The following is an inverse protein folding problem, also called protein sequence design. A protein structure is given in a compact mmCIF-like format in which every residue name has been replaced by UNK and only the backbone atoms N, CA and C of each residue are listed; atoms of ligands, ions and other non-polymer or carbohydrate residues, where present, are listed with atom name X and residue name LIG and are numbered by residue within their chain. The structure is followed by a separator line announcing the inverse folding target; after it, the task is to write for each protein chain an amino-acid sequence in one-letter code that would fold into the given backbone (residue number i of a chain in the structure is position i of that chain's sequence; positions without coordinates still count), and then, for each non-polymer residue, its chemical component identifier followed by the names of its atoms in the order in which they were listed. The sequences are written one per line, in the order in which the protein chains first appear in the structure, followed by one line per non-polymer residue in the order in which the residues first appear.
data_IF_181676651950
#
_entry.id   IF_181676651950
#
_cell.length_a   1.000
_cell.length_b   1.000
_cell.length_c   1.000
_cell.angle_alpha   90.00
_cell.angle_beta   90.00
_cell.angle_gamma   90.00
#
_symmetry.space_group_name_H-M   'P 1'
#
loop_
_entity.id
_entity.type
_entity.pdbx_description
1 polymer ?
#
# COMPACT_ATOMS: atom_id res chain seq x y z
N UNK A 1 41.24 -18.28 32.25
CA UNK A 1 40.42 -16.93 31.71
C UNK A 1 39.93 -17.02 30.16
N UNK A 2 38.55 -16.80 29.65
CA UNK A 2 38.22 -16.89 28.39
C UNK A 2 39.20 -15.56 27.85
N UNK A 3 39.39 -15.60 26.53
CA UNK A 3 39.71 -14.39 26.08
C UNK A 3 38.74 -13.19 25.46
N UNK A 4 39.19 -12.50 26.23
CA UNK A 4 38.06 -10.97 25.79
C UNK A 4 38.51 -9.93 24.81
N UNK A 5 38.61 -10.44 23.98
CA UNK A 5 39.07 -9.61 22.46
C UNK A 5 37.75 -9.05 21.92
N UNK A 6 38.62 -7.44 21.88
CA UNK A 6 37.20 -5.91 21.63
C UNK A 6 37.65 -5.40 20.08
N UNK A 7 37.07 -5.02 19.77
CA UNK A 7 37.34 -4.14 18.27
C UNK A 7 38.45 -3.03 18.49
N UNK A 8 39.16 -2.38 18.39
CA UNK A 8 40.12 -1.47 18.66
C UNK A 8 39.59 0.01 18.07
N UNK A 9 38.66 -0.26 17.09
CA UNK A 9 38.68 0.96 16.52
C UNK A 9 37.16 1.89 17.12
N UNK A 10 36.24 0.85 17.88
CA UNK A 10 34.86 1.37 18.69
C UNK A 10 35.52 1.00 20.58
N UNK A 11 36.71 0.45 20.32
CA UNK A 11 36.87 -0.04 21.94
C UNK A 11 35.71 -0.90 22.71
N UNK A 12 34.32 -1.95 21.64
CA UNK A 12 33.61 -2.28 22.32
C UNK A 12 34.05 -4.02 21.78
N UNK A 13 33.39 -4.68 22.77
CA UNK A 13 33.60 -6.05 23.04
C UNK A 13 32.84 -6.85 21.82
N UNK A 14 33.45 -7.95 21.44
CA UNK A 14 33.25 -8.43 20.34
C UNK A 14 31.78 -9.44 21.08
N UNK A 15 30.42 -9.52 20.52
CA UNK A 15 29.12 -10.19 20.86
C UNK A 15 28.69 -11.06 19.38
N UNK A 16 27.79 -12.09 19.88
CA UNK A 16 26.82 -12.42 18.44
C UNK A 16 26.04 -11.12 18.07
N UNK A 17 25.66 -10.34 18.05
CA UNK A 17 24.91 -9.35 17.48
C UNK A 17 26.07 -8.63 16.06
N UNK A 18 26.81 -8.49 16.49
CA UNK A 18 27.60 -7.48 15.32
C UNK A 18 29.08 -8.66 14.68
N UNK A 19 29.11 -8.40 13.39
CA UNK A 19 29.77 -9.25 12.32
C UNK A 19 31.31 -9.03 12.52
N UNK A 20 32.08 -10.04 12.96
CA UNK A 20 33.44 -9.81 12.94
C UNK A 20 34.38 -9.97 11.45
N UNK A 21 35.04 -8.96 11.22
CA UNK A 21 35.66 -8.74 10.36
C UNK A 21 37.19 -9.30 10.27
N UNK A 22 37.66 -9.89 10.06
CA UNK A 22 39.67 -9.73 9.98
C UNK A 22 40.08 -9.53 8.46
N UNK A 23 41.05 -8.74 8.70
CA UNK A 23 42.39 -8.70 7.60
C UNK A 23 43.16 -9.72 7.84
N UNK A 24 44.19 -10.19 6.96
CA UNK A 24 45.00 -11.30 6.45
C UNK A 24 46.45 -11.11 7.47
N UNK A 25 46.50 -9.69 7.86
CA UNK A 25 47.53 -9.23 8.93
C UNK A 25 47.53 -9.67 10.23
N UNK A 26 45.87 -10.49 10.49
CA UNK A 26 45.61 -11.19 11.55
C UNK A 26 44.90 -10.12 12.87
N UNK A 27 44.64 -9.20 12.29
CA UNK A 27 43.34 -7.75 13.12
C UNK A 27 42.70 -8.33 13.05
N UNK A 28 41.43 -7.96 13.88
CA UNK A 28 40.10 -8.14 14.03
C UNK A 28 39.21 -6.90 14.47
N UNK A 29 38.42 -7.00 13.27
CA UNK A 29 37.15 -5.82 14.32
C UNK A 29 36.03 -5.80 13.53
N UNK A 30 34.74 -5.01 14.04
CA UNK A 30 33.67 -5.12 13.38
C UNK A 30 33.55 -4.60 12.27
N UNK A 31 32.84 -5.54 11.06
CA UNK A 31 33.08 -5.34 9.75
C UNK A 31 32.34 -4.14 9.49
N UNK A 32 31.07 -3.43 10.44
CA UNK A 32 30.93 -2.05 10.11
C UNK A 32 31.89 -1.33 10.47
N UNK A 33 32.42 -1.16 11.45
CA UNK A 33 34.00 -0.01 12.05
C UNK A 33 34.97 -0.18 11.26
N UNK A 34 35.11 -1.50 10.35
CA UNK A 34 36.34 -1.59 9.64
C UNK A 34 35.80 -1.20 8.21
N UNK A 35 34.95 -0.77 7.82
CA UNK A 35 33.93 -0.41 6.32
C UNK A 35 34.42 1.06 6.39
N UNK A 36 33.40 1.63 7.77
CA UNK A 36 33.58 3.23 7.91
C UNK A 36 35.32 3.38 8.13
N UNK A 37 36.19 3.02 8.69
CA UNK A 37 37.50 3.07 8.51
C UNK A 37 38.36 3.30 7.02
N UNK A 38 37.78 2.37 6.15
CA UNK A 38 37.96 2.57 4.71
C UNK A 38 37.32 3.96 3.90
N UNK A 39 36.49 3.86 4.32
CA UNK A 39 35.79 5.34 3.59
C UNK A 39 36.65 6.59 3.85
N UNK A 40 36.89 6.64 5.44
CA UNK A 40 37.32 8.22 6.07
C UNK A 40 38.62 7.94 5.54
N UNK A 41 39.86 6.94 5.12
CA UNK A 41 41.20 6.75 5.25
C UNK A 41 41.30 7.03 3.39
N UNK A 42 42.30 7.93 2.98
CA UNK A 42 42.61 7.78 1.72
C UNK A 42 43.51 6.78 1.37
N UNK A 43 43.52 5.45 2.23
CA UNK A 43 44.47 4.76 1.28
C UNK A 43 43.54 3.22 2.72
N UNK A 44 43.52 2.39 2.04
CA UNK A 44 43.25 1.69 2.44
C UNK A 44 44.14 0.27 3.11
N UNK A 45 44.43 1.02 4.81
CA UNK A 45 45.52 0.11 5.76
C UNK A 45 44.64 -0.46 6.87
N UNK A 46 45.99 -1.46 7.59
CA UNK A 46 44.93 -1.72 8.84
C UNK A 46 44.77 -0.90 9.79
N UNK A 47 43.88 -0.79 10.65
CA UNK A 47 43.95 0.25 11.72
C UNK A 47 45.04 0.09 12.41
N UNK A 48 45.58 -1.25 12.68
CA UNK A 48 46.33 -1.73 13.92
C UNK A 48 47.72 -1.38 13.52
N UNK A 49 48.57 -2.03 12.16
CA UNK A 49 50.07 -2.08 11.91
C UNK A 49 49.80 -1.80 10.61
N UNK A 50 49.13 -0.74 9.94
CA UNK A 50 48.72 0.07 8.86
C UNK A 50 49.45 -1.08 7.81
N UNK A 51 49.71 -2.32 7.59
CA UNK A 51 50.04 -3.00 6.11
C UNK A 51 48.59 -2.34 5.17
N UNK A 52 48.63 -2.60 3.93
CA UNK A 52 48.16 -2.05 3.25
C UNK A 52 46.90 -3.34 2.87
N UNK A 53 46.01 -2.97 2.45
CA UNK A 53 44.67 -3.79 2.60
C UNK A 53 43.94 -3.80 1.10
N UNK A 54 43.93 -4.90 0.25
CA UNK A 54 42.99 -4.62 -0.69
C UNK A 54 41.74 -5.26 -0.47
N UNK A 55 40.65 -5.46 -1.25
CA UNK A 55 39.44 -5.84 -0.73
C UNK A 55 39.71 -7.46 -0.78
N UNK A 56 40.63 -8.18 -1.49
CA UNK A 56 40.76 -9.56 -1.07
C UNK A 56 41.48 -10.17 -0.40
N UNK A 57 41.90 -9.22 0.67
CA UNK A 57 42.38 -9.64 1.95
C UNK A 57 41.75 -9.09 2.97
N UNK A 58 40.55 -9.55 2.98
CA UNK A 58 39.57 -9.15 3.94
C UNK A 58 38.32 -10.26 3.98
N UNK A 59 38.54 -10.56 5.26
CA UNK A 59 37.32 -11.91 5.45
C UNK A 59 36.03 -10.87 6.08
N UNK A 60 34.96 -10.83 5.74
CA UNK A 60 33.62 -9.89 5.98
C UNK A 60 33.30 -10.11 7.20
N UNK A 61 33.82 -11.60 7.22
CA UNK A 61 32.66 -12.44 8.27
C UNK A 61 33.58 -13.62 9.27
N UNK A 62 33.80 -13.55 10.68
CA UNK A 62 34.34 -14.71 10.96
C UNK A 62 32.84 -15.10 11.79
N UNK A 63 32.92 -16.59 11.87
CA UNK A 63 32.01 -17.57 12.57
C UNK A 63 33.13 -18.12 13.81
N UNK A 64 32.42 -18.07 15.02
CA UNK A 64 33.07 -19.01 16.05
C UNK A 64 32.01 -19.62 16.85
N UNK A 65 32.06 -20.98 16.61
CA UNK A 65 32.03 -21.85 17.55
C UNK A 65 32.46 -22.26 19.03
N UNK A 66 31.32 -20.93 19.77
CA UNK A 66 31.07 -20.63 20.93
C UNK A 66 30.71 -21.60 21.55
N UNK A 67 31.54 -22.50 22.18
CA UNK A 67 30.75 -24.08 23.11
C UNK A 67 29.92 -22.77 24.19
N UNK A 68 28.95 -23.51 24.37
CA UNK A 68 27.80 -23.19 25.24
C UNK A 68 28.71 -22.63 26.92
N UNK A 69 28.84 -21.68 26.93
CA UNK A 69 29.78 -21.66 28.80
C UNK A 69 28.53 -21.70 29.62
N UNK A 70 28.77 -23.02 30.20
CA UNK A 70 27.92 -23.20 31.28
C UNK A 70 27.54 -21.74 32.11
N UNK A 71 26.35 -21.45 32.06
CA UNK A 71 25.88 -19.83 32.40
C UNK A 71 26.16 -19.54 33.79
N UNK A 72 26.87 -19.54 34.31
CA UNK A 72 27.73 -18.88 35.25
C UNK A 72 27.03 -17.63 35.84
N UNK A 73 26.04 -17.34 35.30
CA UNK A 73 24.37 -16.52 35.49
C UNK A 73 23.47 -17.57 35.09
N UNK A 74 23.39 -18.18 36.29
CA UNK A 74 21.97 -18.73 36.04
C UNK A 74 20.56 -17.85 36.06
N UNK A 75 20.35 -17.38 34.81
CA UNK A 75 19.26 -16.48 34.99
C UNK A 75 17.87 -16.89 35.88
N UNK A 76 18.14 -16.63 36.94
CA UNK A 76 16.96 -17.46 37.85
C UNK A 76 15.81 -17.91 37.31
N UNK A 77 15.33 -19.03 37.83
CA UNK A 77 13.82 -19.43 36.71
C UNK A 77 13.08 -18.72 37.21
N UNK A 78 12.57 -17.79 38.06
CA UNK A 78 11.83 -16.70 38.11
C UNK A 78 11.67 -15.88 37.04
N UNK A 79 12.96 -15.03 37.12
CA UNK A 79 13.14 -13.90 35.88
C UNK A 79 12.63 -14.74 33.88
N UNK A 80 13.24 -15.52 33.83
CA UNK A 80 12.74 -16.29 32.57
C UNK A 80 11.51 -16.98 32.31
N UNK A 81 10.98 -17.23 33.60
CA UNK A 81 9.34 -17.51 33.36
C UNK A 81 8.45 -15.75 33.48
N UNK A 82 9.42 -15.14 33.82
CA UNK A 82 8.15 -13.27 33.38
C UNK A 82 8.37 -12.76 32.59
N UNK A 83 10.08 -13.25 31.97
CA UNK A 83 9.81 -12.86 30.21
C UNK A 83 9.51 -13.48 29.50
N UNK A 84 9.00 -14.94 29.48
CA UNK A 84 8.08 -16.04 29.07
C UNK A 84 7.26 -15.37 28.89
N UNK A 85 6.16 -14.66 30.29
CA UNK A 85 5.07 -14.21 30.51
C UNK A 85 5.03 -13.52 29.88
N UNK A 86 5.80 -12.21 29.73
CA UNK A 86 5.70 -11.16 29.12
C UNK A 86 5.89 -11.58 27.68
N UNK A 87 6.32 -12.03 27.16
CA UNK A 87 6.19 -13.05 25.62
C UNK A 87 4.94 -13.44 24.98
N UNK A 88 4.30 -13.97 26.15
CA UNK A 88 3.07 -14.91 25.76
C UNK A 88 1.85 -13.76 26.06
N UNK A 89 2.07 -12.94 26.60
CA UNK A 89 0.78 -11.65 26.85
C UNK A 89 1.13 -10.65 25.59
N UNK A 90 2.14 -10.46 25.31
CA UNK A 90 2.23 -9.54 23.80
C UNK A 90 2.18 -9.91 22.83
N UNK A 91 2.23 -12.00 23.01
CA UNK A 91 1.58 -12.68 21.88
C UNK A 91 0.61 -12.72 21.58
N UNK A 92 -0.68 -12.69 23.00
CA UNK A 92 -1.74 -13.00 22.76
C UNK A 92 -2.57 -11.24 22.44
N UNK A 93 -1.57 -10.04 22.56
CA UNK A 93 -2.32 -9.16 22.30
C UNK A 93 -1.99 -9.00 20.51
N UNK A 94 -1.13 -9.04 20.64
CA UNK A 94 -0.81 -9.24 19.17
C UNK A 94 -1.71 -10.38 18.24
N UNK A 95 -2.46 -11.29 18.52
CA UNK A 95 -3.28 -12.39 17.68
C UNK A 95 -3.94 -12.07 18.16
N UNK A 96 -4.94 -10.96 19.17
CA UNK A 96 -6.28 -10.34 19.31
C UNK A 96 -6.18 -9.19 18.55
N UNK A 97 -5.23 -8.40 18.23
CA UNK A 97 -5.33 -7.50 17.09
C UNK A 97 -5.15 -7.90 15.58
N UNK A 98 -4.36 -9.09 15.36
CA UNK A 98 -4.44 -9.54 14.27
C UNK A 98 -5.95 -9.98 14.07
N UNK A 99 -6.83 -10.73 14.76
CA UNK A 99 -8.27 -10.79 14.46
C UNK A 99 -9.09 -9.99 14.24
N UNK A 100 -8.90 -8.87 15.07
CA UNK A 100 -9.76 -7.60 15.28
C UNK A 100 -9.55 -6.81 13.36
N UNK A 101 -8.44 -6.73 12.97
CA UNK A 101 -7.91 -6.33 11.77
C UNK A 101 -8.74 -7.30 10.57
N UNK A 102 -8.61 -8.55 10.83
CA UNK A 102 -9.30 -9.48 10.32
C UNK A 102 -10.80 -9.52 10.10
N UNK A 103 -10.93 -9.28 11.11
CA UNK A 103 -12.82 -9.11 11.28
C UNK A 103 -12.56 -7.65 10.37
N UNK A 104 -12.36 -6.84 10.89
CA UNK A 104 -12.31 -5.36 9.94
C UNK A 104 -12.19 -5.33 8.75
N UNK A 105 -11.35 -6.08 8.04
CA UNK A 105 -11.40 -6.79 6.67
C UNK A 105 -12.11 -7.30 5.83
N UNK A 106 -13.40 -8.28 6.33
CA UNK A 106 -14.12 -8.86 6.29
C UNK A 106 -15.36 -7.95 6.02
N UNK A 107 -14.94 -7.59 7.03
CA UNK A 107 -16.75 -6.56 6.99
C UNK A 107 -16.28 -5.33 6.13
N UNK A 108 -15.37 -4.76 5.63
CA UNK A 108 -15.11 -3.93 4.41
C UNK A 108 -14.77 -4.75 3.10
N UNK A 109 -14.97 -5.74 3.18
CA UNK A 109 -14.89 -6.45 1.90
C UNK A 109 -16.07 -7.01 1.46
N UNK A 110 -17.29 -7.39 2.69
CA UNK A 110 -18.61 -7.13 2.08
C UNK A 110 -19.42 -6.00 2.14
N UNK A 111 -18.86 -4.91 2.69
CA UNK A 111 -19.45 -3.49 2.44
C UNK A 111 -19.34 -3.30 0.65
N UNK A 112 -18.07 -3.50 0.16
CA UNK A 112 -17.64 -3.39 -0.81
C UNK A 112 -18.37 -4.55 -2.43
N UNK A 113 -18.75 -5.51 -1.98
CA UNK A 113 -19.26 -6.41 -2.73
C UNK A 113 -20.69 -5.77 -2.75
N UNK A 114 -21.18 -5.50 -1.51
CA UNK A 114 -22.75 -4.91 -1.32
C UNK A 114 -22.93 -3.55 -2.23
N UNK A 115 -21.94 -2.59 -2.38
CA UNK A 115 -21.70 -1.32 -3.12
C UNK A 115 -21.61 -1.84 -4.82
N UNK A 116 -20.85 -2.76 -4.53
CA UNK A 116 -20.91 -3.18 -6.32
C UNK A 116 -22.10 -3.80 -6.95
N UNK A 117 -22.98 -4.43 -5.96
CA UNK A 117 -24.28 -4.95 -6.47
C UNK A 117 -25.26 -4.02 -6.77
N UNK A 118 -25.35 -3.02 -5.72
CA UNK A 118 -25.61 -1.78 -6.18
C UNK A 118 -25.75 -0.92 -7.30
N UNK A 119 -24.66 -0.71 -7.09
CA UNK A 119 -23.99 0.06 -8.51
C UNK A 119 -24.24 -1.00 -9.67
N UNK A 120 -24.48 -2.09 -9.73
CA UNK A 120 -24.86 -3.04 -11.09
C UNK A 120 -26.28 -2.47 -11.42
N UNK A 121 -27.39 -3.11 -10.38
CA UNK A 121 -28.68 -2.43 -10.29
C UNK A 121 -28.95 -1.22 -10.69
N UNK A 122 -28.18 -0.12 -10.10
CA UNK A 122 -28.45 1.49 -10.92
C UNK A 122 -28.18 1.12 -12.06
N UNK A 123 -26.89 0.74 -12.65
CA UNK A 123 -26.57 1.00 -13.95
C UNK A 123 -28.17 0.23 -14.82
N UNK A 124 -28.44 -0.77 -14.66
CA UNK A 124 -29.78 -1.40 -15.11
C UNK A 124 -30.64 -0.26 -15.45
N UNK A 125 -30.72 -0.38 -13.88
CA UNK A 125 -32.06 1.14 -14.19
C UNK A 125 -31.81 2.20 -15.37
N UNK A 126 -30.51 2.22 -14.94
CA UNK A 126 -30.32 3.28 -16.10
C UNK A 126 -30.38 3.51 -17.81
N UNK A 127 -30.40 1.92 -17.71
CA UNK A 127 -30.43 1.59 -19.22
C UNK A 127 -31.10 1.39 -19.81
N UNK A 128 -32.25 1.02 -18.61
CA UNK A 128 -33.97 0.96 -19.32
C UNK A 128 -34.30 2.29 -19.28
N UNK A 129 -34.17 3.47 -18.54
CA UNK A 129 -34.34 4.43 -18.88
C UNK A 129 -34.23 5.19 -19.94
N UNK A 130 -32.80 4.72 -20.50
CA UNK A 130 -31.97 4.99 -21.49
C UNK A 130 -33.12 4.53 -22.87
N UNK A 131 -33.21 3.24 -22.63
CA UNK A 131 -34.12 2.67 -23.94
C UNK A 131 -35.72 2.59 -24.05
N UNK A 132 -36.16 3.43 -23.13
CA UNK A 132 -37.60 3.96 -22.92
C UNK A 132 -37.30 5.69 -23.38
N UNK A 133 -36.27 5.85 -23.48
CA UNK A 133 -36.06 7.74 -23.56
C UNK A 133 -35.67 7.51 -25.37
N UNK A 134 -34.76 6.33 -26.10
CA UNK A 134 -34.84 6.45 -26.96
C UNK A 134 -36.32 6.04 -27.46
N UNK A 135 -36.76 5.17 -27.38
CA UNK A 135 -37.94 4.56 -27.80
C UNK A 135 -39.36 5.96 -28.23
N UNK A 136 -39.20 6.72 -26.87
CA UNK A 136 -40.04 7.82 -26.73
C UNK A 136 -39.67 8.83 -27.73
N UNK A 137 -38.11 9.45 -27.98
CA UNK A 137 -37.57 10.10 -29.41
C UNK A 137 -38.05 9.44 -30.25
N UNK A 138 -37.82 8.39 -30.75
CA UNK A 138 -38.18 7.97 -31.94
C UNK A 138 -39.67 7.63 -32.57
N UNK A 139 -40.92 7.78 -31.32
CA UNK A 139 -41.98 7.90 -31.38
C UNK A 139 -42.59 9.25 -31.37
N UNK A 140 -41.73 10.34 -31.20
CA UNK A 140 -41.99 11.57 -30.95
C UNK A 140 -41.87 12.33 -32.16
N UNK A 141 -40.73 12.03 -33.12
CA UNK A 141 -39.99 12.05 -34.13
C UNK A 141 -40.86 11.80 -36.23
N UNK A 142 -41.11 10.05 -35.50
CA UNK A 142 -42.29 9.54 -36.69
C UNK A 142 -43.94 10.77 -36.61
N UNK A 143 -44.08 10.93 -34.97
CA UNK A 143 -45.51 11.49 -34.67
C UNK A 143 -45.22 13.10 -35.74
N UNK A 144 -44.14 13.42 -35.31
CA UNK A 144 -44.23 14.84 -36.13
C UNK A 144 -43.63 14.76 -37.89
N UNK A 145 -42.83 13.70 -38.17
CA UNK A 145 -43.38 13.60 -39.57
C UNK A 145 -44.57 13.26 -40.26
N UNK A 146 -45.44 12.47 -39.32
CA UNK A 146 -47.03 12.11 -39.82
C UNK A 146 -47.29 13.66 -40.29
N UNK A 147 -47.44 14.24 -39.04
CA UNK A 147 -47.99 15.89 -39.31
C UNK A 147 -47.63 16.65 -40.48
N UNK A 148 -46.12 16.35 -40.48
CA UNK A 148 -45.39 17.33 -41.80
C UNK A 148 -45.90 16.41 -42.76
N UNK A 149 -46.20 15.41 -43.24
CA UNK A 149 -46.81 14.69 -44.52
C UNK A 149 -48.20 15.25 -44.82
N UNK A 150 -48.96 15.31 -43.81
CA UNK A 150 -50.56 15.47 -43.65
C UNK A 150 -51.03 16.50 -43.79
N UNK A 151 -50.11 17.85 -43.90
CA UNK A 151 -50.24 19.46 -44.30
C UNK A 151 -51.48 20.04 -43.36
N UNK A 152 -51.53 19.19 -42.58
CA UNK A 152 -52.34 20.14 -41.30
C UNK A 152 -51.94 21.22 -40.92
N UNK A 153 -52.09 22.79 -41.94
CA UNK A 153 -52.12 23.92 -41.53
C UNK A 153 -52.56 24.00 -40.13
N UNK A 154 -51.35 23.80 -39.00
CA UNK A 154 -51.58 24.12 -37.11
C UNK A 154 -51.34 25.80 -37.08
N UNK A 155 -52.55 26.27 -37.58
CA UNK A 155 -52.78 28.03 -36.80
C UNK A 155 -53.04 28.06 -35.73
N UNK A 156 -52.63 26.59 -34.84
CA UNK A 156 -52.57 27.17 -33.13
C UNK A 156 -51.60 26.41 -32.34
N UNK A 157 -50.48 25.79 -33.18
CA UNK A 157 -49.40 25.04 -32.19
C UNK A 157 -48.88 25.74 -31.97
N UNK A 158 -48.47 27.48 -31.23
CA UNK A 158 -47.65 28.01 -30.56
C UNK A 158 -47.76 27.74 -28.69
N UNK A 159 -48.67 27.28 -28.63
CA UNK A 159 -49.01 26.53 -27.01
C UNK A 159 -48.65 25.46 -27.08
N UNK A 160 -48.48 24.28 -27.55
CA UNK A 160 -47.99 23.03 -27.32
C UNK A 160 -46.24 22.93 -27.86
N UNK A 161 -45.68 23.43 -28.35
CA UNK A 161 -44.41 23.59 -28.83
C UNK A 161 -43.20 24.23 -27.60
N UNK A 162 -44.17 25.10 -27.27
CA UNK A 162 -43.40 25.92 -26.32
C UNK A 162 -43.20 25.03 -24.72
N UNK A 163 -44.32 24.22 -24.25
CA UNK A 163 -43.86 23.27 -23.18
C UNK A 163 -42.80 21.88 -23.71
N UNK A 164 -43.26 21.68 -24.81
CA UNK A 164 -41.78 20.32 -25.47
C UNK A 164 -40.89 20.69 -25.57
N UNK A 165 -40.71 22.27 -25.62
CA UNK A 165 -39.09 22.58 -26.04
C UNK A 165 -38.76 22.90 -24.26
N UNK A 166 -39.14 23.59 -23.67
CA UNK A 166 -38.73 22.94 -22.57
C UNK A 166 -38.98 21.72 -21.65
N UNK A 167 -39.39 20.65 -21.83
CA UNK A 167 -39.13 19.61 -21.73
C UNK A 167 -38.12 19.19 -22.67
N UNK A 168 -37.83 19.15 -23.61
CA UNK A 168 -36.28 18.94 -24.33
C UNK A 168 -35.05 19.69 -24.03
N UNK A 169 -35.42 20.68 -23.10
CA UNK A 169 -33.77 21.59 -22.80
C UNK A 169 -33.58 20.72 -20.96
N UNK A 170 -34.69 20.94 -20.25
CA UNK A 170 -34.46 19.93 -18.95
C UNK A 170 -33.89 18.80 -19.51
N UNK A 171 -34.76 17.98 -20.14
CA UNK A 171 -33.87 17.00 -20.25
C UNK A 171 -32.40 16.46 -20.57
N UNK A 172 -32.26 17.77 -21.51
CA UNK A 172 -30.59 17.99 -22.07
C UNK A 172 -30.00 18.78 -20.96
N UNK A 173 -30.55 19.54 -19.66
CA UNK A 173 -29.78 19.80 -19.04
C UNK A 173 -29.52 18.83 -18.08
N UNK A 174 -30.00 17.35 -17.55
CA UNK A 174 -30.15 16.42 -17.02
C UNK A 174 -29.22 15.47 -17.45
N UNK A 175 -29.11 15.31 -19.17
CA UNK A 175 -28.35 14.93 -19.81
C UNK A 175 -26.44 15.31 -19.33
N UNK A 176 -26.61 16.44 -19.42
CA UNK A 176 -25.17 17.14 -19.38
C UNK A 176 -24.80 17.01 -18.08
N UNK A 177 -25.36 17.01 -16.91
CA UNK A 177 -25.44 16.73 -15.00
C UNK A 177 -24.83 15.31 -15.12
N UNK A 178 -25.78 14.63 -15.78
CA UNK A 178 -25.29 13.05 -15.76
C UNK A 178 -24.35 13.23 -16.22
N UNK A 179 -23.95 13.24 -17.37
CA UNK A 179 -22.48 13.15 -17.67
C UNK A 179 -21.36 14.16 -17.13
N UNK A 180 -21.28 14.95 -16.48
CA UNK A 180 -20.32 16.18 -15.81
C UNK A 180 -20.22 14.91 -14.37
N UNK A 181 -21.17 14.08 -13.86
CA UNK A 181 -21.27 13.51 -12.79
C UNK A 181 -20.17 11.86 -12.90
N UNK A 182 -20.40 11.25 -14.42
CA UNK A 182 -20.11 10.25 -14.58
C UNK A 182 -18.35 10.61 -14.51
N UNK A 183 -18.12 11.62 -15.07
CA UNK A 183 -16.60 12.44 -15.14
C UNK A 183 -15.84 12.87 -14.32
N UNK A 184 -16.72 12.90 -12.70
CA UNK A 184 -16.14 13.37 -11.89
C UNK A 184 -15.98 12.34 -10.80
N UNK A 185 -16.46 11.24 -11.16
CA UNK A 185 -17.00 9.71 -10.82
C UNK A 185 -15.59 9.00 -11.06
N UNK A 186 -14.60 9.51 -12.62
CA UNK A 186 -13.97 8.77 -13.30
C UNK A 186 -12.63 9.28 -12.31
N UNK A 187 -12.94 10.97 -12.34
CA UNK A 187 -11.46 11.54 -11.84
C UNK A 187 -10.84 11.26 -10.16
N UNK A 188 -12.27 11.07 -9.49
CA UNK A 188 -12.22 10.44 -8.24
C UNK A 188 -11.72 8.85 -7.53
N UNK A 189 -11.98 8.26 -8.68
CA UNK A 189 -11.63 6.85 -9.19
C UNK A 189 -10.00 6.84 -9.04
N UNK A 190 -9.61 7.89 -9.99
CA UNK A 190 -7.98 7.86 -10.51
C UNK A 190 -7.55 8.32 -9.18
N UNK A 191 -7.98 9.00 -8.71
CA UNK A 191 -7.41 9.99 -7.22
C UNK A 191 -7.16 8.63 -6.21
N UNK A 192 -8.42 8.00 -5.85
CA UNK A 192 -8.20 6.56 -5.33
C UNK A 192 -7.22 6.30 -5.28
N UNK A 193 -6.80 5.81 -6.68
CA UNK A 193 -5.70 4.31 -7.09
C UNK A 193 -4.40 5.48 -7.08
N UNK A 194 -4.17 6.38 -7.24
CA UNK A 194 -3.20 7.14 -6.21
C UNK A 194 -2.59 7.33 -5.04
N UNK A 195 -3.39 7.17 -4.27
CA UNK A 195 -3.39 6.88 -2.86
C UNK A 195 -3.46 5.18 -2.02
N UNK A 196 -3.52 4.51 -2.73
CA UNK A 196 -3.35 3.11 -2.76
C UNK A 196 -1.61 2.92 -3.07
N UNK A 197 -1.00 3.48 -3.70
CA UNK A 197 0.98 3.40 -3.74
C UNK A 197 1.38 3.55 -2.92
#
# INVERSE_FOLDING_TARGET
MPIRAYCTICSDFFDHSKDVAAIYCGHTFHYACLLQWFQSAPTKTCPQCRKQVSSRHIINKLFFDIAPEDEGSAADPESLQNELDRMKAAFSEKERGWREKQKAADNLRETIEKQRADLERVRREIGEKEMLCTTLRVSLCLSVCVFQQHGYACSGSNSILLPIQKQMQYLESQHRESEAAKEEAKRLRVKMKTYER
#
